data_IF_835817701961
#
_entry.id   IF_835817701961
#
_cell.length_a   1.000
_cell.length_b   1.000
_cell.length_c   1.000
_cell.angle_alpha   90.00
_cell.angle_beta   90.00
_cell.angle_gamma   90.00
#
_symmetry.space_group_name_H-M   'P 1'
#
loop_
_entity.id
_entity.type
_entity.pdbx_description
1 polymer ?
#
# COMPACT_ATOMS: atom_id res chain seq x y z
N UNK A 1 62.45 -5.25 -25.56
CA UNK A 1 62.14 -4.03 -24.85
C UNK A 1 60.55 -4.48 -24.43
N UNK A 2 60.23 -5.16 -23.54
CA UNK A 2 58.68 -5.99 -23.02
C UNK A 2 57.78 -4.52 -22.84
N UNK A 3 56.55 -4.27 -23.77
CA UNK A 3 55.78 -3.80 -23.14
C UNK A 3 54.63 -4.11 -22.21
N UNK A 4 54.84 -3.79 -21.32
CA UNK A 4 53.56 -3.93 -20.11
C UNK A 4 52.15 -3.58 -20.58
N UNK A 5 50.91 -4.50 -21.06
CA UNK A 5 49.86 -4.08 -21.40
C UNK A 5 49.37 -4.10 -19.55
N UNK A 6 48.96 -3.15 -19.50
CA UNK A 6 48.11 -2.83 -17.82
C UNK A 6 46.81 -3.47 -18.57
N UNK A 7 45.81 -4.21 -18.40
CA UNK A 7 44.77 -4.38 -18.34
C UNK A 7 43.31 -3.83 -16.92
N UNK A 8 43.17 -2.67 -17.41
CA UNK A 8 42.42 -1.93 -17.12
C UNK A 8 40.96 -2.99 -16.62
N UNK A 9 40.68 -3.07 -15.31
CA UNK A 9 39.11 -4.05 -15.43
C UNK A 9 38.37 -3.41 -14.67
N UNK A 10 37.02 -3.26 -15.90
CA UNK A 10 36.39 -2.12 -15.85
C UNK A 10 35.00 -2.86 -14.92
N UNK A 11 35.12 -2.50 -13.63
CA UNK A 11 34.45 -3.10 -12.95
C UNK A 11 32.92 -2.14 -12.96
N UNK A 12 31.85 -3.23 -13.90
CA UNK A 12 30.51 -2.29 -14.14
C UNK A 12 29.89 -2.56 -12.67
N UNK A 13 29.43 -1.22 -12.20
CA UNK A 13 28.64 -1.24 -10.61
C UNK A 13 27.26 -1.48 -11.33
N UNK A 14 26.33 -2.72 -11.42
CA UNK A 14 25.06 -2.89 -11.79
C UNK A 14 24.44 -1.37 -10.63
N UNK A 15 23.93 -0.75 -11.15
CA UNK A 15 22.99 0.38 -9.98
C UNK A 15 21.85 -0.28 -10.16
N UNK A 16 21.45 -1.62 -9.26
CA UNK A 16 19.97 -1.92 -8.82
C UNK A 16 19.09 -0.81 -8.22
N UNK A 17 18.28 -0.39 -9.42
CA UNK A 17 17.29 0.60 -9.13
C UNK A 17 16.01 0.57 -8.50
N UNK A 18 16.11 0.94 -6.63
CA UNK A 18 15.10 0.35 -5.75
C UNK A 18 13.68 1.06 -6.60
N UNK A 19 12.54 0.31 -6.80
CA UNK A 19 11.49 0.30 -7.24
C UNK A 19 11.08 0.91 -5.95
N UNK A 20 10.60 1.95 -5.77
CA UNK A 20 9.77 2.72 -5.19
C UNK A 20 8.52 2.04 -4.86
N UNK A 21 8.40 1.62 -3.93
CA UNK A 21 7.04 1.00 -3.73
C UNK A 21 6.04 1.84 -3.51
N UNK A 22 4.58 1.87 -4.18
CA UNK A 22 3.30 2.65 -3.65
C UNK A 22 3.30 2.59 -2.51
N UNK A 23 3.39 3.19 -1.36
CA UNK A 23 3.46 3.26 0.29
C UNK A 23 1.87 3.78 0.63
N UNK A 24 0.97 2.80 1.30
CA UNK A 24 -0.11 3.31 1.65
C UNK A 24 0.28 3.36 3.60
N UNK A 25 -0.03 4.34 4.08
CA UNK A 25 -0.07 4.36 5.67
C UNK A 25 -0.99 4.83 6.48
N UNK A 26 -1.52 4.87 7.37
CA UNK A 26 -2.55 5.00 8.05
C UNK A 26 -1.86 5.68 9.63
N UNK A 27 -2.47 6.89 10.01
CA UNK A 27 -2.33 6.98 11.75
C UNK A 27 -3.79 6.58 12.28
N UNK A 28 -5.02 5.81 11.91
CA UNK A 28 -6.17 5.52 12.59
C UNK A 28 -6.05 4.13 12.67
N UNK A 29 -4.95 3.23 11.26
CA UNK A 29 -5.25 1.92 11.40
C UNK A 29 -4.11 1.51 11.02
N UNK A 30 -3.94 0.06 11.03
CA UNK A 30 -2.11 -0.69 11.61
C UNK A 30 -2.50 -1.91 10.80
N UNK A 31 -1.69 -2.63 9.86
CA UNK A 31 -1.88 -3.71 9.67
C UNK A 31 -1.87 -4.93 10.20
N UNK A 32 -2.28 -5.98 10.36
CA UNK A 32 -2.62 -6.87 11.47
C UNK A 32 -3.11 -6.51 12.90
N UNK A 33 -3.52 -5.24 13.11
CA UNK A 33 -4.13 -5.23 14.52
C UNK A 33 -5.68 -4.45 14.44
N UNK A 34 -6.48 -4.61 15.54
CA UNK A 34 -7.82 -4.72 15.48
C UNK A 34 -7.87 -3.39 15.15
N UNK A 35 -9.04 -2.72 14.79
CA UNK A 35 -9.55 -1.74 14.39
C UNK A 35 -10.14 -0.91 15.55
N UNK A 36 -9.96 0.32 15.58
CA UNK A 36 -10.64 1.38 16.90
C UNK A 36 -12.46 1.19 16.26
N UNK A 37 -13.16 1.20 17.56
CA UNK A 37 -14.18 1.22 17.49
C UNK A 37 -15.08 2.40 16.59
N UNK A 38 -14.22 3.55 16.18
CA UNK A 38 -14.97 4.58 15.72
C UNK A 38 -14.95 4.27 14.17
N UNK A 39 -14.60 3.43 13.51
CA UNK A 39 -14.46 2.76 12.35
C UNK A 39 -15.60 1.81 11.92
N UNK A 40 -16.29 1.34 13.16
CA UNK A 40 -17.15 -0.10 13.18
C UNK A 40 -18.49 0.91 12.44
N UNK A 41 -19.15 -0.06 11.96
CA UNK A 41 -20.45 0.79 11.56
C UNK A 41 -21.20 0.99 12.90
N UNK A 42 -22.73 1.77 12.24
CA UNK A 42 -23.16 2.15 13.45
C UNK A 42 -24.83 2.03 12.98
N UNK A 43 -24.90 0.24 13.27
CA UNK A 43 -26.00 -0.41 12.72
C UNK A 43 -25.57 -1.62 13.35
N UNK A 44 -26.98 -2.79 12.68
CA UNK A 44 -26.85 -3.81 13.03
C UNK A 44 -26.29 -4.61 14.05
N UNK A 45 -26.24 -3.98 15.27
CA UNK A 45 -25.66 -4.66 16.51
C UNK A 45 -24.21 -3.75 16.50
N UNK A 46 -23.85 -3.33 15.69
CA UNK A 46 -22.80 -2.28 16.20
C UNK A 46 -23.11 -0.99 15.91
N UNK A 47 -21.83 -0.30 16.83
CA UNK A 47 -22.41 0.98 17.50
C UNK A 47 -21.38 1.88 17.48
N UNK A 48 -20.18 1.66 16.92
CA UNK A 48 -19.29 2.46 16.33
C UNK A 48 -19.86 3.72 15.41
N UNK A 49 -18.70 4.80 15.31
CA UNK A 49 -19.28 5.76 14.55
C UNK A 49 -19.19 6.27 13.50
N UNK A 50 -18.99 4.90 12.48
CA UNK A 50 -18.69 4.68 10.90
C UNK A 50 -17.71 5.67 10.04
N UNK A 51 -16.95 5.99 10.74
CA UNK A 51 -15.54 7.11 10.28
C UNK A 51 -15.37 5.72 9.19
N UNK A 52 -14.67 6.49 8.12
CA UNK A 52 -13.61 6.54 7.12
C UNK A 52 -12.24 5.87 7.98
N UNK A 53 -11.07 5.35 7.89
CA UNK A 53 -10.25 5.60 8.50
C UNK A 53 -8.93 6.52 7.53
N UNK A 54 -8.14 7.33 7.90
CA UNK A 54 -7.47 8.29 7.34
C UNK A 54 -6.25 7.46 6.61
N UNK A 55 -6.28 7.68 5.47
CA UNK A 55 -5.09 7.06 4.21
C UNK A 55 -4.12 8.20 3.73
N UNK A 56 -2.78 7.83 3.35
CA UNK A 56 -2.06 9.06 3.53
C UNK A 56 -1.48 7.82 2.34
N UNK A 57 -1.28 8.03 0.96
CA UNK A 57 0.01 7.34 0.26
C UNK A 57 0.65 7.88 -0.42
N UNK A 58 2.36 7.57 -0.62
CA UNK A 58 3.59 8.39 -1.41
C UNK A 58 4.15 7.15 -2.07
N UNK A 59 5.06 7.60 -2.89
CA UNK A 59 5.67 7.19 -4.16
C UNK A 59 4.84 6.86 -5.21
N UNK A 60 3.54 7.39 -5.57
CA UNK A 60 2.52 7.52 -6.80
C UNK A 60 3.84 6.83 -7.80
N UNK A 61 3.23 5.83 -8.83
CA UNK A 61 3.83 5.81 -9.68
C UNK A 61 3.57 6.79 -11.04
N UNK A 62 4.87 6.80 -11.86
CA UNK A 62 4.77 7.78 -12.89
C UNK A 62 3.66 7.63 -14.10
N UNK A 63 2.96 9.16 -14.39
CA UNK A 63 1.54 8.74 -14.97
C UNK A 63 0.16 8.08 -14.46
N UNK A 64 0.04 7.93 -13.01
CA UNK A 64 -1.01 7.84 -11.98
C UNK A 64 -2.33 9.20 -12.76
N UNK A 65 -3.07 8.67 -12.98
CA UNK A 65 -4.20 9.66 -13.46
C UNK A 65 -5.33 9.79 -12.24
N UNK A 66 -5.62 8.87 -11.31
CA UNK A 66 -6.68 8.57 -10.78
C UNK A 66 -6.34 7.93 -9.75
N UNK A 67 -7.17 7.47 -8.29
CA UNK A 67 -6.76 6.89 -7.69
C UNK A 67 -8.11 5.57 -7.18
N UNK A 68 -8.42 4.67 -7.25
CA UNK A 68 -9.50 4.32 -6.17
C UNK A 68 -8.84 3.75 -4.78
N UNK A 69 -10.30 3.66 -4.18
CA UNK A 69 -10.31 3.55 -2.24
C UNK A 69 -11.38 2.13 -2.35
N UNK A 70 -10.60 1.25 -1.98
CA UNK A 70 -11.55 -0.24 -1.52
C UNK A 70 -11.40 -0.60 -0.04
N UNK A 71 -12.28 -0.76 0.53
CA UNK A 71 -12.32 -1.69 2.30
C UNK A 71 -13.00 -2.88 1.83
N UNK A 72 -12.79 -4.07 1.71
CA UNK A 72 -13.12 -5.21 1.48
C UNK A 72 -12.96 -6.11 2.81
N UNK A 73 -13.91 -6.65 3.17
CA UNK A 73 -14.18 -8.12 4.26
C UNK A 73 -14.13 -9.27 3.36
N UNK A 74 -13.30 -9.82 3.39
CA UNK A 74 -13.10 -11.25 2.93
C UNK A 74 -13.60 -12.41 3.01
N UNK A 75 -14.32 -12.37 4.82
CA UNK A 75 -14.77 -13.02 5.72
C UNK A 75 -15.86 -13.26 5.78
N UNK A 76 -16.86 -11.97 5.46
CA UNK A 76 -18.41 -12.05 5.31
C UNK A 76 -18.98 -12.80 4.68
N UNK A 77 -19.84 -13.70 5.46
CA UNK A 77 -20.42 -14.82 5.06
C UNK A 77 -21.63 -15.09 3.76
N UNK A 78 -21.21 -14.29 2.83
CA UNK A 78 -22.06 -14.29 1.80
C UNK A 78 -22.21 -14.30 0.42
N UNK A 79 -20.91 -15.41 0.20
CA UNK A 79 -20.42 -15.99 -0.46
C UNK A 79 -19.57 -14.94 -1.32
N UNK A 80 -19.42 -13.52 -1.30
CA UNK A 80 -18.97 -12.51 -2.47
C UNK A 80 -18.11 -11.65 -1.53
N UNK A 81 -18.08 -12.23 -0.12
CA UNK A 81 -17.39 -11.01 1.03
C UNK A 81 -18.39 -9.90 1.48
N UNK A 82 -17.77 -8.83 1.72
CA UNK A 82 -18.70 -7.45 2.06
C UNK A 82 -17.90 -6.06 1.10
N UNK A 83 -18.01 -5.34 0.58
CA UNK A 83 -17.52 -4.10 0.09
C UNK A 83 -18.09 -3.02 0.84
N UNK A 84 -17.47 -2.47 1.91
CA UNK A 84 -17.80 -1.53 2.88
C UNK A 84 -17.13 0.00 2.15
N UNK A 85 -16.60 0.04 1.47
CA UNK A 85 -16.21 1.46 0.70
C UNK A 85 -15.64 1.37 -0.57
N UNK A 86 -15.96 2.06 -1.48
CA UNK A 86 -15.81 1.86 -3.02
C UNK A 86 -15.35 3.52 -3.24
N UNK A 87 -14.43 3.88 -3.47
CA UNK A 87 -14.30 5.24 -4.12
C UNK A 87 -13.74 5.42 -5.46
N UNK A 88 -14.09 5.86 -6.22
CA UNK A 88 -13.29 6.17 -7.90
C UNK A 88 -13.22 7.47 -8.56
#
# INVERSE_FOLDING_TARGET
MKAIHKSVLALSVLVIGSAHAFELKSKDIQEGHPMAKTFEYSGWGCDGANQSPQLMWKDVPKGTKSFAITAYDPDAPTGSGFWHWIVF
#
